data_IF_557712224927
#
_entry.id   IF_557712224927
#
_cell.length_a   1.000
_cell.length_b   1.000
_cell.length_c   1.000
_cell.angle_alpha   90.00
_cell.angle_beta   90.00
_cell.angle_gamma   90.00
#
_symmetry.space_group_name_H-M   'P 1'
#
loop_
_entity.id
_entity.type
_entity.pdbx_description
1 polymer ?
#
# COMPACT_ATOMS: atom_id res chain seq x y z
N UNK A 1 -12.76 -34.84 46.41
CA UNK A 1 -13.26 -34.94 45.48
C UNK A 1 -12.17 -34.06 44.10
N UNK A 2 -11.42 -34.48 43.40
CA UNK A 2 -10.70 -34.39 42.52
C UNK A 2 -10.96 -32.24 42.43
N UNK A 3 -10.31 -31.20 43.08
CA UNK A 3 -9.93 -30.05 42.21
C UNK A 3 -8.75 -29.97 41.44
N UNK A 4 -7.65 -30.66 42.10
CA UNK A 4 -6.27 -30.32 41.46
C UNK A 4 -5.89 -30.87 40.38
N UNK A 5 -6.69 -31.97 39.91
CA UNK A 5 -6.29 -33.01 38.62
C UNK A 5 -6.79 -31.93 37.22
N UNK A 6 -7.92 -31.12 37.63
CA UNK A 6 -8.52 -30.20 36.65
C UNK A 6 -7.85 -29.18 35.59
N UNK A 7 -7.35 -28.57 36.98
CA UNK A 7 -6.69 -27.43 36.62
C UNK A 7 -5.19 -27.28 36.12
N UNK A 8 -4.89 -28.77 36.04
CA UNK A 8 -3.35 -28.71 35.37
C UNK A 8 -3.58 -29.26 33.64
N UNK A 9 -4.40 -29.92 33.89
CA UNK A 9 -5.38 -30.58 32.44
C UNK A 9 -5.66 -29.22 31.58
N UNK A 10 -6.26 -28.20 32.38
CA UNK A 10 -6.62 -26.90 30.92
C UNK A 10 -5.29 -26.07 31.08
N UNK A 11 -4.83 -25.82 32.05
CA UNK A 11 -3.14 -25.29 32.30
C UNK A 11 -2.26 -26.08 30.74
N UNK A 12 -2.26 -27.50 30.84
CA UNK A 12 -1.72 -28.14 30.12
C UNK A 12 -2.21 -27.78 28.16
N UNK A 13 -3.85 -27.79 28.19
CA UNK A 13 -4.27 -27.78 26.99
C UNK A 13 -3.73 -26.21 26.66
N UNK A 14 -3.78 -25.20 27.50
CA UNK A 14 -3.93 -23.48 27.02
C UNK A 14 -2.25 -23.66 26.66
N UNK A 15 -1.41 -24.02 27.53
CA UNK A 15 0.27 -24.21 26.92
C UNK A 15 0.16 -24.62 25.63
N UNK A 16 -0.29 -25.99 25.25
CA UNK A 16 -0.15 -26.64 23.91
C UNK A 16 -0.70 -25.32 22.94
N UNK A 17 -2.06 -24.87 22.95
CA UNK A 17 -2.84 -23.77 21.94
C UNK A 17 -1.47 -22.81 21.61
N UNK A 18 -1.03 -21.88 22.47
CA UNK A 18 -0.13 -21.05 23.17
C UNK A 18 1.31 -21.34 22.34
N UNK A 19 2.12 -22.41 22.87
CA UNK A 19 3.14 -22.90 21.90
C UNK A 19 2.38 -23.24 20.24
N UNK A 20 1.62 -23.61 20.22
CA UNK A 20 1.22 -23.38 18.50
C UNK A 20 1.04 -22.08 18.02
N UNK A 21 0.62 -21.26 18.83
CA UNK A 21 0.46 -19.78 18.02
C UNK A 21 1.65 -19.24 18.08
N UNK A 22 2.71 -19.80 18.70
CA UNK A 22 3.75 -19.04 19.14
C UNK A 22 4.45 -19.66 18.21
N UNK A 23 4.65 -20.76 17.51
CA UNK A 23 5.55 -21.37 16.13
C UNK A 23 5.12 -20.70 14.99
N UNK A 24 3.80 -20.43 14.57
CA UNK A 24 3.28 -19.52 14.18
C UNK A 24 4.03 -18.12 13.61
N UNK A 25 3.59 -17.91 14.89
CA UNK A 25 4.12 -16.38 14.85
C UNK A 25 6.07 -15.93 14.23
N UNK A 26 6.99 -17.23 14.73
CA UNK A 26 7.62 -17.37 14.33
C UNK A 26 8.23 -17.76 13.03
N UNK A 27 7.08 -18.45 12.27
CA UNK A 27 6.86 -18.92 10.84
C UNK A 27 6.90 -17.73 10.12
N UNK A 28 5.57 -16.63 10.64
CA UNK A 28 5.66 -15.58 10.05
C UNK A 28 6.89 -14.31 10.03
N UNK A 29 7.24 -14.65 11.13
CA UNK A 29 7.97 -14.00 11.54
C UNK A 29 9.65 -14.15 10.17
N UNK A 30 9.94 -15.72 10.25
CA UNK A 30 11.17 -15.73 9.44
C UNK A 30 10.58 -15.76 7.66
N UNK A 31 9.57 -15.54 7.21
CA UNK A 31 9.09 -14.92 5.85
C UNK A 31 8.91 -13.69 5.58
N UNK A 32 8.97 -12.56 6.84
CA UNK A 32 8.75 -11.40 6.53
C UNK A 32 10.32 -11.13 6.37
N UNK A 33 11.12 -11.64 7.54
CA UNK A 33 12.53 -11.61 7.08
C UNK A 33 13.24 -11.85 6.18
N UNK A 34 12.75 -13.18 5.42
CA UNK A 34 13.41 -13.31 4.10
C UNK A 34 13.40 -12.26 3.13
N UNK A 35 11.51 -11.98 3.42
CA UNK A 35 11.58 -10.97 1.91
C UNK A 35 11.77 -9.72 2.51
N UNK A 36 12.70 -8.82 3.26
CA UNK A 36 13.19 -7.82 3.80
C UNK A 36 11.65 -6.71 3.74
N UNK A 37 10.82 -7.15 4.62
CA UNK A 37 9.13 -6.64 5.32
C UNK A 37 9.68 -6.47 6.29
N UNK A 38 10.81 -6.04 7.25
CA UNK A 38 11.07 -5.48 8.53
C UNK A 38 10.78 -3.92 8.59
N UNK A 39 10.60 -3.36 9.55
CA UNK A 39 10.32 -1.86 9.68
C UNK A 39 12.11 -1.30 9.10
N UNK A 40 13.17 -2.12 9.34
CA UNK A 40 14.43 -1.45 9.64
C UNK A 40 15.03 -2.16 7.56
N UNK A 41 14.26 -2.61 7.39
CA UNK A 41 14.36 -3.35 5.59
C UNK A 41 14.16 -1.63 4.82
N UNK A 42 13.75 -0.98 5.31
CA UNK A 42 13.23 0.24 4.21
C UNK A 42 14.35 1.10 4.01
N UNK A 43 14.96 1.12 3.06
CA UNK A 43 16.23 1.81 2.68
C UNK A 43 16.00 3.33 2.63
N UNK A 44 14.73 3.92 2.53
CA UNK A 44 14.63 4.89 3.46
C UNK A 44 14.77 5.56 4.46
N UNK A 45 14.67 4.48 5.44
CA UNK A 45 14.77 4.56 7.01
C UNK A 45 16.33 5.00 7.42
N UNK A 46 17.17 4.41 6.41
CA UNK A 46 18.44 4.80 6.38
C UNK A 46 19.18 5.88 6.27
N UNK A 47 20.03 7.07 7.11
CA UNK A 47 20.54 8.05 7.78
C UNK A 47 21.32 8.27 6.04
N UNK A 48 21.65 7.37 5.65
CA UNK A 48 22.72 7.70 4.57
C UNK A 48 21.62 7.51 3.15
N UNK A 49 20.53 7.48 3.35
CA UNK A 49 19.62 7.67 1.60
C UNK A 49 19.05 8.64 1.95
N UNK A 50 19.54 9.52 1.04
CA UNK A 50 19.51 10.92 -0.03
C UNK A 50 18.26 10.59 -0.61
N UNK A 51 17.33 11.85 0.08
CA UNK A 51 15.64 11.45 -0.95
C UNK A 51 16.00 12.85 -1.93
N UNK A 52 15.99 12.48 -2.72
CA UNK A 52 15.91 14.04 -3.72
C UNK A 52 14.67 13.78 -4.96
N UNK A 53 14.20 14.63 -5.52
CA UNK A 53 14.35 15.81 -5.36
C UNK A 53 13.87 16.01 -3.36
N UNK A 54 14.21 17.03 -2.48
CA UNK A 54 14.30 16.94 -0.89
C UNK A 54 12.29 17.09 -0.97
N UNK A 55 11.79 16.47 -0.25
CA UNK A 55 10.49 16.64 -0.13
C UNK A 55 10.02 18.31 0.32
N UNK A 56 8.65 18.74 -0.17
CA UNK A 56 8.46 19.88 -0.47
C UNK A 56 8.72 20.51 1.18
N UNK A 57 8.85 21.60 1.59
CA UNK A 57 8.42 22.72 2.99
C UNK A 57 7.13 22.05 4.13
N UNK A 58 7.47 21.21 4.80
CA UNK A 58 5.49 21.28 5.56
C UNK A 58 4.93 22.47 5.73
N UNK A 59 4.04 22.27 5.35
CA UNK A 59 2.73 23.21 5.22
C UNK A 59 2.76 24.05 6.39
N UNK A 60 3.06 23.35 7.69
CA UNK A 60 2.74 23.72 9.52
C UNK A 60 4.44 24.13 10.09
N UNK A 61 4.36 25.46 10.76
CA UNK A 61 5.24 25.94 11.57
C UNK A 61 4.94 25.36 12.98
N UNK A 62 5.49 25.32 13.36
CA UNK A 62 6.69 25.49 14.39
C UNK A 62 7.89 24.66 13.86
N UNK A 63 7.78 24.09 13.07
CA UNK A 63 9.42 22.76 12.43
C UNK A 63 10.14 23.79 12.13
N UNK A 64 9.97 24.90 11.39
CA UNK A 64 10.92 25.79 10.65
C UNK A 64 12.22 25.68 11.09
N UNK A 65 12.78 25.17 12.68
CA UNK A 65 14.06 25.45 13.27
C UNK A 65 14.65 23.90 13.41
N UNK A 66 13.12 22.83 13.49
CA UNK A 66 13.68 21.66 13.37
C UNK A 66 13.83 20.85 11.71
N UNK A 67 13.35 21.73 11.14
CA UNK A 67 13.76 21.03 9.34
C UNK A 67 14.94 21.90 9.32
N UNK A 68 15.53 22.93 9.71
CA UNK A 68 16.92 23.30 9.65
C UNK A 68 17.61 22.39 10.24
N UNK A 69 17.81 22.07 11.60
CA UNK A 69 19.13 21.59 12.41
C UNK A 69 19.47 20.18 11.63
N UNK A 70 18.41 19.80 10.73
CA UNK A 70 19.27 18.55 9.77
C UNK A 70 19.48 18.82 8.26
N UNK A 71 20.10 20.20 7.87
CA UNK A 71 20.20 20.75 6.82
C UNK A 71 21.87 20.96 6.90
N UNK A 72 22.23 20.61 5.84
CA UNK A 72 23.57 20.11 5.87
C UNK A 72 24.23 21.60 5.29
N UNK A 73 24.44 22.51 5.52
CA UNK A 73 24.71 23.86 4.98
C UNK A 73 25.77 24.46 3.81
N UNK A 74 25.48 23.00 2.63
CA UNK A 74 26.49 23.67 1.63
C UNK A 74 25.57 22.95 0.25
N UNK A 75 23.86 22.92 0.30
CA UNK A 75 23.44 22.23 -0.95
C UNK A 75 22.68 24.07 -1.29
N UNK A 76 22.38 24.65 -2.26
CA UNK A 76 21.71 25.52 -2.54
C UNK A 76 20.60 25.26 -3.51
N UNK A 77 19.58 23.75 -3.30
CA UNK A 77 18.47 23.27 -3.73
C UNK A 77 17.53 23.86 -3.73
N UNK A 78 17.01 24.16 -4.79
CA UNK A 78 16.06 24.52 -5.45
C UNK A 78 14.64 23.98 -4.45
N UNK A 79 14.12 23.83 -3.32
CA UNK A 79 13.01 23.16 -2.77
C UNK A 79 11.92 24.15 -3.46
N UNK A 80 11.16 22.90 -4.06
CA UNK A 80 9.65 23.21 -5.07
C UNK A 80 8.91 24.02 -4.17
N UNK A 81 8.56 25.38 -4.17
CA UNK A 81 7.65 25.86 -4.05
C UNK A 81 5.85 25.77 -4.08
N UNK A 82 5.06 25.70 -3.20
CA UNK A 82 3.58 25.91 -3.52
C UNK A 82 3.25 26.36 -4.34
N UNK A 83 2.71 25.40 -5.66
CA UNK A 83 2.36 26.35 -6.66
C UNK A 83 3.32 26.13 -7.98
N UNK A 84 4.16 25.33 -7.82
CA UNK A 84 5.22 24.90 -8.58
C UNK A 84 5.05 23.46 -9.41
N UNK A 85 5.25 22.90 -10.75
CA UNK A 85 4.80 21.20 -10.82
C UNK A 85 5.14 21.01 -10.59
N UNK A 86 4.75 19.31 -10.10
CA UNK A 86 5.45 18.62 -9.46
C UNK A 86 6.77 17.70 -10.64
N UNK A 87 7.99 17.59 -10.05
CA UNK A 87 9.38 17.72 -11.14
C UNK A 87 9.81 18.47 -11.66
N UNK A 88 9.75 19.73 -11.74
CA UNK A 88 10.82 21.13 -12.15
C UNK A 88 11.78 21.34 -11.45
N UNK A 89 11.59 20.95 -10.01
CA UNK A 89 12.83 20.76 -9.28
C UNK A 89 14.20 19.60 -9.46
N UNK A 90 13.23 18.21 -10.29
CA UNK A 90 14.20 17.37 -10.75
C UNK A 90 15.01 17.58 -11.71
N UNK A 91 16.84 17.60 -11.49
CA UNK A 91 17.84 17.69 -12.52
C UNK A 91 18.36 16.20 -12.26
N UNK A 92 18.38 15.51 -13.94
CA UNK A 92 19.49 14.37 -13.90
C UNK A 92 20.88 14.47 -13.66
N UNK A 93 21.48 15.67 -13.52
CA UNK A 93 22.65 15.66 -13.76
C UNK A 93 23.03 16.11 -11.91
N UNK A 94 22.24 16.14 -11.07
CA UNK A 94 22.34 16.20 -9.79
C UNK A 94 22.40 13.92 -9.55
N UNK A 95 22.11 13.50 -10.43
CA UNK A 95 21.83 11.79 -10.07
C UNK A 95 23.18 11.45 -10.62
N UNK A 96 23.89 11.91 -11.14
CA UNK A 96 25.14 11.79 -11.86
C UNK A 96 26.47 11.39 -10.84
N UNK A 97 27.13 10.25 -10.92
CA UNK A 97 27.17 8.99 -12.35
C UNK A 97 25.96 8.26 -11.33
N UNK A 98 25.30 7.74 -12.24
CA UNK A 98 24.34 6.68 -12.29
C UNK A 98 25.33 5.38 -11.54
N UNK A 99 24.56 4.35 -11.00
CA UNK A 99 25.45 3.72 -10.41
C UNK A 99 25.75 2.50 -11.55
N UNK A 100 26.70 1.99 -11.70
CA UNK A 100 27.62 0.98 -12.55
C UNK A 100 26.81 -0.36 -13.08
N UNK A 101 27.29 -0.83 -13.83
CA UNK A 101 26.28 -2.22 -14.12
C UNK A 101 27.16 -2.67 -12.71
N UNK A 102 26.56 -3.80 -11.95
CA UNK A 102 26.48 -4.89 -11.14
C UNK A 102 27.04 -6.08 -11.58
N UNK A 103 27.38 -6.28 -10.97
CA UNK A 103 28.78 -8.25 -11.28
C UNK A 103 27.36 -8.84 -10.66
N UNK A 104 26.08 -8.69 -10.42
CA UNK A 104 25.13 -10.19 -9.67
C UNK A 104 24.77 -10.52 -11.11
N UNK A 105 24.32 -11.67 -11.03
CA UNK A 105 23.28 -12.51 -12.23
C UNK A 105 22.55 -12.74 -11.21
N UNK A 106 21.30 -12.82 -12.35
CA UNK A 106 19.83 -13.95 -11.99
C UNK A 106 19.93 -15.08 -12.38
N UNK A 107 19.37 -16.10 -12.38
CA UNK A 107 19.03 -17.42 -13.19
C UNK A 107 17.46 -18.16 -12.31
N UNK A 108 16.99 -18.22 -13.21
CA UNK A 108 15.82 -19.21 -12.87
C UNK A 108 16.01 -20.60 -12.61
N UNK A 109 15.81 -21.05 -11.30
CA UNK A 109 16.28 -22.05 -10.53
C UNK A 109 14.65 -23.30 -11.38
N UNK A 110 14.68 -24.72 -10.66
CA UNK A 110 14.53 -25.69 -11.60
C UNK A 110 12.69 -25.39 -10.83
N UNK A 111 12.82 -24.59 -9.66
CA UNK A 111 11.58 -24.54 -9.07
C UNK A 111 10.65 -23.53 -9.97
N UNK A 112 11.40 -22.45 -11.04
CA UNK A 112 10.79 -21.68 -11.52
C UNK A 112 10.64 -20.29 -10.69
N UNK A 113 11.49 -20.52 -10.23
CA UNK A 113 11.81 -19.06 -8.59
C UNK A 113 13.40 -18.49 -9.70
N UNK A 114 12.97 -16.83 -9.42
CA UNK A 114 14.19 -16.33 -9.66
C UNK A 114 15.59 -16.20 -8.57
N UNK A 115 16.92 -16.78 -9.10
CA UNK A 115 17.41 -16.76 -7.74
C UNK A 115 18.90 -15.60 -7.71
N UNK A 116 19.05 -14.96 -7.17
CA UNK A 116 20.17 -14.25 -7.30
C UNK A 116 21.62 -14.49 -6.76
N UNK A 117 22.60 -14.17 -7.66
CA UNK A 117 23.90 -14.75 -7.29
C UNK A 117 24.89 -13.17 -7.55
N UNK A 118 26.06 -13.61 -6.80
CA UNK A 118 26.85 -12.68 -6.51
C UNK A 118 27.60 -12.13 -7.84
N UNK A 119 28.17 -13.38 -8.31
CA UNK A 119 28.95 -13.51 -9.70
C UNK A 119 28.28 -14.96 -10.36
N UNK A 120 28.95 -14.56 -11.85
CA UNK A 120 29.04 -15.68 -12.70
C UNK A 120 29.46 -17.18 -12.10
N UNK A 121 30.26 -17.19 -11.32
CA UNK A 121 31.14 -18.54 -10.84
C UNK A 121 30.13 -19.00 -9.48
N UNK A 122 28.97 -18.05 -8.93
CA UNK A 122 28.02 -18.46 -7.82
C UNK A 122 27.10 -19.51 -8.51
N UNK A 123 26.83 -19.17 -9.88
CA UNK A 123 26.04 -19.91 -10.74
C UNK A 123 25.93 -21.21 -10.92
N UNK A 124 27.55 -21.07 -11.44
CA UNK A 124 28.19 -22.81 -11.37
C UNK A 124 28.27 -23.31 -10.30
N UNK A 125 28.18 -22.89 -8.86
CA UNK A 125 28.32 -23.45 -8.04
C UNK A 125 26.50 -23.88 -7.18
N UNK A 126 25.74 -23.00 -7.52
CA UNK A 126 23.99 -23.02 -7.23
C UNK A 126 23.80 -22.40 -5.78
N UNK A 127 25.20 -21.74 -5.70
CA UNK A 127 24.52 -20.98 -4.08
C UNK A 127 23.88 -19.57 -4.56
N UNK A 128 22.66 -19.74 -4.59
CA UNK A 128 22.25 -18.08 -4.26
C UNK A 128 22.51 -17.29 -3.14
N UNK A 129 22.55 -15.95 -2.98
CA UNK A 129 22.56 -15.31 -2.19
C UNK A 129 21.35 -15.46 -1.27
N UNK A 130 19.71 -15.50 -1.05
CA UNK A 130 18.84 -16.02 -0.65
C UNK A 130 18.45 -17.44 -0.67
N UNK A 131 18.29 -18.30 0.28
CA UNK A 131 17.72 -19.34 0.08
C UNK A 131 16.15 -19.48 0.45
N UNK A 132 15.14 -19.24 -0.95
CA UNK A 132 13.84 -19.15 -0.74
C UNK A 132 13.61 -20.47 -0.46
N UNK A 133 12.59 -20.78 0.64
CA UNK A 133 11.53 -22.05 0.76
C UNK A 133 10.76 -22.17 -0.08
N UNK A 134 11.18 -23.52 -0.78
CA UNK A 134 10.57 -24.48 -2.01
C UNK A 134 9.24 -24.02 -1.85
N UNK A 135 8.12 -24.67 -3.19
CA UNK A 135 6.59 -24.54 -3.09
C UNK A 135 6.20 -25.60 -2.18
N UNK A 136 7.46 -26.54 -2.02
CA UNK A 136 6.80 -27.94 -0.54
C UNK A 136 6.76 -27.03 0.58
N UNK A 137 7.61 -26.46 0.90
CA UNK A 137 7.66 -26.38 2.13
C UNK A 137 6.99 -24.91 2.28
N UNK A 138 6.42 -24.04 1.69
CA UNK A 138 5.55 -23.48 1.65
C UNK A 138 3.97 -24.09 2.35
N UNK A 139 3.99 -24.65 1.11
CA UNK A 139 2.99 -26.02 1.44
C UNK A 139 2.48 -26.75 2.80
N UNK A 140 3.59 -27.01 3.42
CA UNK A 140 3.88 -27.57 4.27
C UNK A 140 3.20 -26.23 5.20
N UNK A 141 3.91 -25.56 5.13
CA UNK A 141 3.87 -24.21 6.38
C UNK A 141 2.52 -23.74 6.35
N UNK A 142 1.65 -23.66 5.18
CA UNK A 142 0.44 -23.24 5.00
C UNK A 142 -0.45 -24.33 5.77
N UNK A 143 0.04 -25.70 5.26
CA UNK A 143 -1.04 -26.92 5.92
C UNK A 143 -0.91 -26.54 8.00
N UNK A 144 0.02 -26.43 7.90
CA UNK A 144 0.49 -25.78 9.79
C UNK A 144 -0.32 -24.45 10.18
N UNK A 145 -0.47 -23.58 9.45
CA UNK A 145 -1.54 -22.59 10.08
C UNK A 145 -2.71 -23.14 9.36
N UNK A 146 -3.34 -23.94 8.92
CA UNK A 146 -4.85 -24.11 8.09
C UNK A 146 -5.29 -25.04 9.47
N UNK A 147 -4.09 -25.81 9.49
CA UNK A 147 -4.19 -27.10 10.85
C UNK A 147 -4.56 -26.15 12.41
N UNK A 148 -4.03 -25.15 12.51
CA UNK A 148 -4.28 -24.42 14.36
C UNK A 148 -5.36 -23.74 13.84
N UNK A 149 -6.08 -22.94 12.34
CA UNK A 149 -6.90 -22.69 12.63
C UNK A 149 -8.32 -22.87 12.42
N UNK A 150 -8.11 -24.35 12.34
CA UNK A 150 -9.66 -25.06 12.01
C UNK A 150 -9.64 -26.32 13.18
N UNK A 151 -8.44 -25.89 14.05
CA UNK A 151 -8.40 -26.78 15.58
C UNK A 151 -9.66 -25.65 16.35
N UNK A 152 -10.14 -26.68 16.89
CA UNK A 152 -11.21 -26.61 17.61
C UNK A 152 -11.50 -25.57 19.27
N UNK A 153 -10.46 -26.26 19.95
CA UNK A 153 -9.70 -25.73 20.97
C UNK A 153 -9.42 -24.37 20.94
N UNK A 154 -8.15 -24.27 19.68
CA UNK A 154 -7.78 -22.96 19.56
C UNK A 154 -8.54 -21.92 19.30
N UNK A 155 -9.77 -22.24 18.58
CA UNK A 155 -10.44 -21.33 18.00
C UNK A 155 -11.55 -21.15 18.17
N UNK A 156 -11.64 -21.70 19.76
CA UNK A 156 -12.71 -21.07 21.14
C UNK A 156 -11.91 -20.34 21.95
N UNK A 157 -10.88 -20.71 22.12
CA UNK A 157 -9.89 -19.93 22.82
C UNK A 157 -9.29 -18.56 22.47
N UNK A 158 -9.10 -18.36 21.43
CA UNK A 158 -9.35 -17.25 20.51
C UNK A 158 -10.11 -16.45 20.53
N UNK A 159 -11.35 -17.04 20.15
CA UNK A 159 -12.51 -16.39 20.28
C UNK A 159 -12.80 -15.55 21.75
N UNK A 160 -13.22 -16.34 22.95
CA UNK A 160 -12.58 -15.87 24.40
C UNK A 160 -12.20 -14.57 24.36
N UNK A 161 -10.66 -14.80 24.21
CA UNK A 161 -9.32 -14.02 24.16
C UNK A 161 -10.10 -12.48 23.21
N UNK A 162 -10.61 -12.37 22.24
CA UNK A 162 -11.00 -11.58 21.92
C UNK A 162 -11.92 -10.88 22.19
N UNK A 163 -13.30 -11.64 22.89
CA UNK A 163 -13.92 -11.27 23.56
C UNK A 163 -13.85 -10.74 25.16
N UNK A 164 -12.58 -11.28 25.24
CA UNK A 164 -11.92 -10.38 26.44
C UNK A 164 -11.57 -9.11 26.34
N UNK A 165 -11.01 -9.02 25.28
CA UNK A 165 -10.15 -7.68 25.17
C UNK A 165 -11.10 -6.62 24.49
N UNK A 166 -11.83 -7.04 24.01
CA UNK A 166 -12.66 -6.00 23.48
C UNK A 166 -13.86 -5.65 24.72
N UNK A 167 -14.26 -6.81 25.76
CA UNK A 167 -14.71 -6.29 27.17
C UNK A 167 -13.37 -5.20 28.12
N UNK A 168 -12.47 -5.87 27.69
CA UNK A 168 -11.70 -4.62 28.53
C UNK A 168 -11.01 -3.27 28.16
N UNK A 169 -11.17 -3.59 26.67
CA UNK A 169 -11.26 -1.71 25.34
C UNK A 169 -12.65 -0.85 26.25
N UNK A 170 -14.15 -1.96 26.12
CA UNK A 170 -14.85 -1.08 26.76
C UNK A 170 -15.34 -0.84 27.87
N UNK A 171 -14.31 -1.16 28.87
CA UNK A 171 -14.59 -0.72 29.98
C UNK A 171 -13.06 0.69 30.24
N UNK A 172 -12.23 0.03 29.32
CA UNK A 172 -11.18 1.25 29.50
C UNK A 172 -12.26 2.64 29.06
N UNK A 173 -12.98 2.37 28.08
CA UNK A 173 -13.76 3.42 27.29
C UNK A 173 -14.35 3.96 28.48
N UNK A 174 -15.35 3.13 29.31
CA UNK A 174 -16.58 4.08 29.93
C UNK A 174 -15.64 4.34 31.40
N UNK A 175 -14.33 4.37 31.79
CA UNK A 175 -13.59 4.46 32.91
C UNK A 175 -12.87 5.99 32.67
N UNK A 176 -12.48 5.97 31.00
CA UNK A 176 -10.97 7.11 30.26
C UNK A 176 -11.78 8.08 30.02
N UNK A 177 -12.95 7.62 28.96
CA UNK A 177 -13.75 9.08 28.27
C UNK A 177 -13.70 10.16 28.27
N UNK A 178 -14.06 10.76 29.54
CA UNK A 178 -13.89 12.34 29.81
C UNK A 178 -12.39 12.33 30.02
N UNK A 179 -11.49 11.84 30.30
CA UNK A 179 -10.07 11.87 30.83
C UNK A 179 -9.57 12.04 29.25
N UNK A 180 -9.78 11.44 28.38
CA UNK A 180 -9.17 11.32 26.80
C UNK A 180 -9.98 12.43 26.24
N UNK A 181 -11.07 12.90 26.13
CA UNK A 181 -11.65 14.34 25.98
C UNK A 181 -11.07 15.21 26.54
N UNK A 182 -10.60 15.51 27.82
CA UNK A 182 -9.93 16.36 28.58
C UNK A 182 -8.80 16.29 27.78
N UNK A 183 -7.93 15.42 27.39
CA UNK A 183 -6.59 15.89 27.60
C UNK A 183 -6.32 15.89 25.95
N UNK A 184 -7.45 15.64 25.13
CA UNK A 184 -7.61 15.95 23.89
C UNK A 184 -7.51 17.80 23.51
N UNK A 185 -8.90 18.05 24.32
CA UNK A 185 -9.01 19.23 24.11
C UNK A 185 -7.77 20.17 25.15
N UNK A 186 -6.64 19.76 25.32
CA UNK A 186 -5.68 20.39 25.85
C UNK A 186 -4.51 20.40 24.86
N UNK A 187 -4.68 19.83 23.54
CA UNK A 187 -3.45 19.99 22.72
C UNK A 187 -4.68 20.77 21.76
N UNK A 188 -4.35 21.80 21.66
CA UNK A 188 -5.00 22.96 20.30
C UNK A 188 -4.62 22.15 19.25
N UNK A 189 -4.85 22.83 17.95
CA UNK A 189 -4.94 22.86 16.44
C UNK A 189 -4.60 20.93 16.08
N UNK A 190 -5.23 19.83 16.90
CA UNK A 190 -4.66 18.59 16.98
C UNK A 190 -6.49 17.96 16.88
N UNK A 191 -7.29 18.21 16.07
CA UNK A 191 -8.35 17.77 15.68
C UNK A 191 -8.35 16.87 14.68
N UNK A 192 -9.69 16.79 14.44
CA UNK A 192 -10.08 15.60 13.38
C UNK A 192 -9.96 16.02 12.30
N UNK A 193 -9.35 17.76 11.78
CA UNK A 193 -8.81 17.81 10.34
C UNK A 193 -7.76 18.00 10.44
N UNK A 194 -7.16 18.28 11.57
CA UNK A 194 -5.40 18.36 11.30
C UNK A 194 -4.73 17.76 11.37
N UNK A 195 -5.14 16.23 12.06
CA UNK A 195 -4.87 15.06 12.24
C UNK A 195 -4.50 14.18 10.84
N UNK A 196 -3.48 13.72 10.26
CA UNK A 196 -2.52 13.35 8.91
C UNK A 196 -3.40 11.78 8.85
N UNK A 197 -3.95 11.56 8.16
CA UNK A 197 -4.70 10.21 7.98
C UNK A 197 -4.43 10.10 6.43
N UNK A 198 -3.57 8.38 6.26
CA UNK A 198 -3.78 8.45 4.71
C UNK A 198 -4.37 7.09 4.23
N UNK A 199 -4.94 7.10 3.17
CA UNK A 199 -6.21 6.21 2.55
C UNK A 199 -5.06 5.08 2.00
N UNK A 200 -5.34 3.56 3.04
CA UNK A 200 -4.15 2.81 2.98
C UNK A 200 -4.49 1.83 1.62
N UNK A 201 -5.99 2.10 1.01
CA UNK A 201 -6.45 0.91 -0.02
C UNK A 201 -7.12 1.72 -1.18
N UNK A 202 -6.42 2.71 -1.97
CA UNK A 202 -6.77 3.29 -3.20
C UNK A 202 -6.09 2.82 -4.42
N UNK A 203 -7.34 2.34 -5.37
CA UNK A 203 -6.65 2.16 -6.72
C UNK A 203 -6.33 3.29 -7.48
N UNK A 204 -4.58 3.75 -8.60
CA UNK A 204 -4.31 4.98 -8.80
C UNK A 204 -5.93 4.88 -9.96
N UNK A 205 -6.14 4.18 -10.72
CA UNK A 205 -7.42 4.78 -11.37
C UNK A 205 -8.48 5.55 -11.06
N UNK A 206 -8.98 5.10 -9.29
CA UNK A 206 -9.99 5.43 -9.36
C UNK A 206 -9.85 6.77 -7.76
N UNK A 207 -8.98 7.48 -8.15
CA UNK A 207 -8.39 8.76 -7.18
C UNK A 207 -9.14 9.45 -7.05
N UNK A 208 -9.71 9.66 -8.43
CA UNK A 208 -10.66 11.03 -9.03
C UNK A 208 -12.33 10.64 -8.64
N UNK A 209 -12.60 11.75 -8.01
CA UNK A 209 -13.65 12.21 -7.96
C UNK A 209 -14.63 12.44 -9.30
N UNK A 210 -15.82 11.86 -9.59
CA UNK A 210 -16.57 11.91 -10.52
C UNK A 210 -16.87 12.66 -11.53
N UNK A 211 -17.08 13.54 -10.68
CA UNK A 211 -17.36 15.12 -10.99
C UNK A 211 -16.29 16.01 -11.49
N UNK A 212 -15.11 15.48 -10.65
CA UNK A 212 -13.45 16.03 -11.16
C UNK A 212 -13.26 15.89 -12.44
N UNK A 213 -13.38 14.37 -12.88
CA UNK A 213 -13.10 13.82 -14.15
C UNK A 213 -14.32 14.35 -15.22
N UNK A 214 -15.52 14.27 -15.10
CA UNK A 214 -16.79 15.25 -15.87
C UNK A 214 -16.33 16.80 -16.44
N UNK A 215 -15.45 16.91 -15.56
CA UNK A 215 -15.41 18.48 -15.60
C UNK A 215 -14.42 18.81 -16.63
N UNK A 216 -13.11 17.50 -16.46
CA UNK A 216 -11.86 17.35 -16.87
C UNK A 216 -12.39 16.77 -18.61
N UNK A 217 -12.77 15.76 -18.85
CA UNK A 217 -13.39 15.81 -19.34
C UNK A 217 -14.07 16.77 -20.87
N UNK A 218 -15.21 17.43 -20.41
CA UNK A 218 -15.62 18.96 -20.96
C UNK A 218 -14.84 19.97 -20.94
N UNK A 219 -13.72 19.95 -20.33
CA UNK A 219 -12.89 21.29 -20.40
C UNK A 219 -12.11 20.48 -21.72
N UNK A 220 -11.57 19.56 -22.00
CA UNK A 220 -10.88 18.89 -23.11
C UNK A 220 -11.92 19.42 -24.12
N UNK A 221 -12.69 18.54 -24.34
CA UNK A 221 -13.25 19.03 -25.47
C UNK A 221 -13.87 20.21 -25.58
N UNK A 222 -13.87 20.99 -24.88
CA UNK A 222 -14.02 22.72 -24.90
C UNK A 222 -13.15 23.01 -25.93
N UNK A 223 -11.54 22.83 -25.20
CA UNK A 223 -10.29 23.83 -25.76
C UNK A 223 -9.49 22.79 -26.42
N UNK A 224 -9.28 21.75 -26.35
CA UNK A 224 -8.92 20.58 -27.62
C UNK A 224 -9.18 19.68 -28.52
N UNK A 225 -10.11 20.19 -29.21
CA UNK A 225 -10.99 19.24 -29.63
C UNK A 225 -10.65 18.56 -30.91
N UNK A 226 -9.96 19.02 -31.39
CA UNK A 226 -8.77 18.68 -32.70
C UNK A 226 -7.56 17.72 -32.02
N UNK A 227 -7.31 17.10 -31.08
CA UNK A 227 -5.97 16.83 -30.56
C UNK A 227 -6.03 15.08 -30.54
N UNK A 228 -5.24 14.66 -31.43
CA UNK A 228 -5.19 13.47 -32.24
C UNK A 228 -5.35 12.42 -30.39
N UNK A 229 -5.88 11.83 -30.27
CA UNK A 229 -6.14 10.71 -28.98
C UNK A 229 -6.15 9.17 -28.90
N UNK A 230 -6.86 8.70 -30.23
CA UNK A 230 -6.77 7.07 -30.54
C UNK A 230 -6.10 6.86 -31.95
N UNK A 231 -5.50 5.47 -31.74
CA UNK A 231 -5.03 5.13 -33.27
C UNK A 231 -5.91 3.81 -33.78
N UNK A 232 -6.89 4.01 -34.44
CA UNK A 232 -7.59 2.18 -34.89
C UNK A 232 -7.90 2.41 -36.69
N UNK A 233 -7.73 1.01 -36.83
CA UNK A 233 -8.22 1.04 -37.92
C UNK A 233 -7.28 1.63 -39.19
N UNK A 234 -5.58 1.72 -38.43
CA UNK A 234 -5.17 2.46 -40.09
C UNK A 234 -5.24 4.24 -39.85
N UNK A 235 -6.28 4.66 -38.71
CA UNK A 235 -6.94 6.27 -38.98
C UNK A 235 -6.12 7.10 -37.58
N UNK A 236 -5.62 8.24 -37.64
CA UNK A 236 -5.60 8.90 -36.20
C UNK A 236 -7.04 9.38 -36.05
N UNK A 237 -7.26 9.51 -35.14
CA UNK A 237 -8.98 9.94 -34.55
C UNK A 237 -8.69 11.42 -33.63
N UNK A 238 -9.10 12.40 -33.99
CA UNK A 238 -9.41 13.54 -33.15
C UNK A 238 -10.27 13.41 -32.05
N UNK A 239 -9.66 13.98 -30.65
CA UNK A 239 -11.21 13.84 -30.16
C UNK A 239 -12.63 14.26 -29.93
N UNK A 240 -12.75 14.78 -30.54
CA UNK A 240 -14.04 14.94 -31.57
C UNK A 240 -14.65 13.86 -32.37
N UNK A 241 -13.71 13.24 -33.26
CA UNK A 241 -14.22 12.15 -33.93
C UNK A 241 -14.49 11.19 -33.09
N UNK A 242 -13.83 10.82 -32.17
CA UNK A 242 -14.03 9.87 -31.45
C UNK A 242 -15.35 10.14 -30.22
N UNK A 243 -15.65 11.10 -29.85
CA UNK A 243 -16.68 11.59 -29.29
C UNK A 243 -18.16 10.92 -30.45
N UNK A 244 -17.67 11.54 -31.59
CA UNK A 244 -19.02 11.67 -32.44
C UNK A 244 -18.86 9.64 -32.86
N UNK A 245 -18.14 9.30 -33.18
CA UNK A 245 -18.19 8.20 -32.64
C UNK A 245 -18.95 6.64 -32.44
N UNK A 246 -19.23 7.35 -30.90
CA UNK A 246 -19.63 6.94 -29.66
C UNK A 246 -21.25 7.67 -29.89
N UNK A 247 -21.31 8.62 -30.56
CA UNK A 247 -22.85 9.23 -30.45
C UNK A 247 -23.03 10.38 -29.71
N UNK A 248 -21.86 10.51 -28.44
CA UNK A 248 -22.14 11.44 -27.46
C UNK A 248 -21.70 12.83 -27.66
N UNK A 249 -22.18 13.83 -26.95
CA UNK A 249 -21.62 15.25 -26.88
C UNK A 249 -21.42 15.67 -25.77
N UNK A 250 -20.92 16.32 -25.14
CA UNK A 250 -20.14 17.03 -24.34
C UNK A 250 -21.39 17.27 -23.19
N UNK A 251 -22.21 17.82 -23.97
CA UNK A 251 -23.58 18.09 -23.02
C UNK A 251 -24.48 17.34 -22.89
N UNK A 252 -24.70 15.96 -23.12
CA UNK A 252 -24.89 14.92 -23.20
C UNK A 252 -24.47 14.06 -21.55
N UNK A 253 -23.35 14.10 -21.68
CA UNK A 253 -22.03 13.75 -20.29
C UNK A 253 -22.69 14.59 -19.09
N UNK A 254 -23.07 13.50 -18.28
CA UNK A 254 -23.50 13.93 -16.72
C UNK A 254 -22.86 13.20 -15.85
N UNK A 255 -22.83 13.13 -14.61
CA UNK A 255 -22.39 12.15 -13.40
C UNK A 255 -23.01 10.88 -13.55
N UNK A 256 -24.66 10.71 -13.93
CA UNK A 256 -24.90 9.35 -14.10
C UNK A 256 -24.63 8.81 -15.55
N UNK A 257 -24.40 9.21 -16.68
CA UNK A 257 -24.21 8.97 -17.65
C UNK A 257 -22.53 8.12 -17.51
N UNK A 258 -22.18 8.68 -16.86
CA UNK A 258 -20.45 7.76 -16.52
C UNK A 258 -20.74 6.63 -16.22
N UNK A 259 -21.35 6.81 -14.78
CA UNK A 259 -21.61 5.29 -14.36
C UNK A 259 -20.34 4.77 -13.36
N UNK A 260 -19.95 5.60 -12.96
CA UNK A 260 -18.70 4.80 -11.79
C UNK A 260 -19.09 5.26 -10.70
N UNK A 261 -19.94 4.33 -10.21
CA UNK A 261 -20.48 4.40 -8.56
C UNK A 261 -19.57 3.72 -7.85
N UNK A 262 -19.50 3.44 -6.58
CA UNK A 262 -19.19 2.27 -6.32
C UNK A 262 -20.07 1.18 -5.38
N UNK A 263 -20.26 0.13 -5.78
CA UNK A 263 -21.49 -0.85 -5.06
C UNK A 263 -20.60 -1.84 -4.15
N UNK A 264 -21.16 -1.67 -3.30
CA UNK A 264 -20.55 -3.08 -1.81
C UNK A 264 -20.25 -4.41 -2.59
N UNK A 265 -20.22 -4.92 -3.33
CA UNK A 265 -20.01 -5.82 -4.19
C UNK A 265 -18.82 -5.69 -5.13
N UNK A 266 -18.02 -4.69 -5.37
CA UNK A 266 -16.86 -4.13 -6.23
C UNK A 266 -15.94 -4.38 -5.01
N UNK A 267 -16.33 -4.71 -3.94
CA UNK A 267 -14.67 -5.04 -3.13
C UNK A 267 -14.53 -6.38 -3.37
N UNK A 268 -13.16 -6.43 -3.54
CA UNK A 268 -12.48 -7.92 -3.97
C UNK A 268 -12.76 -8.59 -5.78
N UNK A 269 -13.53 -7.87 -6.06
CA UNK A 269 -13.88 -8.18 -7.64
C UNK A 269 -13.36 -7.48 -8.43
N UNK A 270 -11.97 -7.67 -9.21
CA UNK A 270 -11.01 -6.65 -9.75
C UNK A 270 -12.25 -6.21 -11.34
N UNK A 271 -12.58 -7.19 -11.46
CA UNK A 271 -13.42 -7.79 -13.03
C UNK A 271 -14.17 -6.54 -13.33
N UNK A 272 -14.95 -6.55 -11.75
CA UNK A 272 -16.48 -5.45 -11.78
C UNK A 272 -15.95 -4.22 -11.82
N UNK A 273 -14.60 -4.26 -10.74
CA UNK A 273 -14.07 -2.71 -10.58
C UNK A 273 -13.62 -1.98 -11.54
N UNK A 274 -12.83 -3.22 -12.79
CA UNK A 274 -12.49 -2.31 -14.07
C UNK A 274 -13.08 -1.84 -14.58
N UNK A 275 -14.06 -3.06 -15.28
CA UNK A 275 -15.54 -2.58 -15.91
C UNK A 275 -16.57 -1.06 -15.39
N UNK A 276 -16.37 -0.50 -14.06
CA UNK A 276 -17.19 0.60 -13.20
C UNK A 276 -16.06 1.91 -13.56
N UNK A 277 -14.53 1.65 -14.07
CA UNK A 277 -13.96 2.76 -14.61
C UNK A 277 -14.00 2.66 -15.94
N UNK A 278 -14.88 2.26 -16.81
CA UNK A 278 -14.67 2.65 -18.33
C UNK A 278 -16.22 3.89 -18.33
N UNK A 279 -15.66 4.84 -18.41
CA UNK A 279 -16.86 5.72 -18.69
C UNK A 279 -17.35 6.00 -19.82
N UNK A 280 -19.11 5.81 -19.39
CA UNK A 280 -20.19 5.41 -20.38
C UNK A 280 -20.27 4.00 -20.71
N UNK A 281 -19.07 2.95 -20.02
CA UNK A 281 -18.99 1.66 -20.72
C UNK A 281 -18.39 1.29 -21.94
N UNK A 282 -17.91 2.63 -22.44
CA UNK A 282 -16.85 2.88 -23.69
C UNK A 282 -15.09 2.23 -23.83
N UNK A 283 -14.56 1.80 -23.94
CA UNK A 283 -13.26 1.37 -23.66
C UNK A 283 -12.50 2.46 -24.22
N UNK A 284 -13.06 3.27 -25.46
CA UNK A 284 -12.07 4.21 -25.83
C UNK A 284 -11.81 5.64 -25.09
N UNK A 285 -12.72 5.64 -23.78
CA UNK A 285 -12.59 6.96 -22.93
C UNK A 285 -11.87 6.64 -21.66
N UNK A 286 -11.35 5.51 -21.43
CA UNK A 286 -10.14 4.87 -20.51
C UNK A 286 -9.18 5.11 -20.85
#
# INVERSE_FOLDING_TARGET
MNLNSDGDTVTSELNAICRKIRDLLGLRANYIQLSLQTLEDNPINRPEWRIYPPPPEPAWGDDKETARMNEDPGTDQRRRKMGENIGEDFHLEECMPLPGESDWVFKLDESSVYQVYKNSSDVDREEPVVKIPSLRDFYMDLDAVIDVSTDGPAKSFSFKRLSYLEGKFQLYSLLNEYQEIADSKKVPHRDFYNVRKVDTHVHHSACMNQKHLLRFIKSKMKKSPDEVVLFRDGKHLTLREVFESINLTAYDLSIDTLDMHAHTDSFHRFDKFNLKYNPVGESRLR
#
